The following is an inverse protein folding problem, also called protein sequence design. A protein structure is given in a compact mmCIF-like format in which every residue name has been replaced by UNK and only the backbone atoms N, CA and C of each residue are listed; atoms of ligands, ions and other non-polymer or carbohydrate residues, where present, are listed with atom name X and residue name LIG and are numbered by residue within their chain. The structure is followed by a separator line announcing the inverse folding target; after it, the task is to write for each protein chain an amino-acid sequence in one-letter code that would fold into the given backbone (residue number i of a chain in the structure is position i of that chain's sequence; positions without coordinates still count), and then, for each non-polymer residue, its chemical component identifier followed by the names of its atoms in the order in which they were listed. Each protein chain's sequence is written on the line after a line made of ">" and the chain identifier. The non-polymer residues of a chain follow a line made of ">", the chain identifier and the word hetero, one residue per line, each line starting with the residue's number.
data_IF_911518092478
#
_entry.id   IF_911518092478
#
_cell.length_a   1.000
_cell.length_b   1.000
_cell.length_c   1.000
_cell.angle_alpha   90.00
_cell.angle_beta   90.00
_cell.angle_gamma   90.00
#
_symmetry.space_group_name_H-M   'P 1'
#
loop_
_entity.id
_entity.type
_entity.pdbx_description
1 polymer ?
#
# COMPACT_ATOMS: atom_id res chain seq x y z
N UNK A 1 -26.13 76.13 31.77
CA UNK A 1 -26.51 76.71 30.72
C UNK A 1 -26.92 75.70 29.75
N UNK A 2 -27.91 75.23 29.36
CA UNK A 2 -28.53 74.61 28.29
C UNK A 2 -28.42 75.17 26.95
N UNK A 3 -28.52 73.91 26.13
CA UNK A 3 -28.42 74.15 24.48
C UNK A 3 -28.54 72.37 23.97
N UNK A 4 -29.90 72.52 23.49
CA UNK A 4 -30.39 71.60 22.58
C UNK A 4 -30.84 71.82 21.21
N UNK A 5 -29.95 70.81 20.28
CA UNK A 5 -30.76 70.51 18.73
C UNK A 5 -30.19 69.50 18.58
N UNK A 6 -31.04 68.08 18.28
CA UNK A 6 -32.31 67.70 17.59
C UNK A 6 -32.30 67.69 15.55
N UNK A 7 -31.83 66.14 15.02
CA UNK A 7 -32.33 66.29 14.40
C UNK A 7 -32.19 64.44 13.75
N UNK A 8 -33.75 63.81 12.93
CA UNK A 8 -33.58 62.33 12.75
C UNK A 8 -33.71 62.14 11.50
N UNK A 9 -33.07 61.15 11.19
CA UNK A 9 -33.19 60.10 10.15
C UNK A 9 -33.75 60.09 8.89
N UNK A 10 -33.60 59.31 7.40
CA UNK A 10 -34.14 58.03 7.25
C UNK A 10 -33.92 56.60 6.72
N UNK A 11 -34.12 55.90 6.59
CA UNK A 11 -34.25 54.90 5.73
C UNK A 11 -33.74 54.79 4.68
N UNK A 12 -33.80 53.76 4.09
CA UNK A 12 -33.93 51.84 3.86
C UNK A 12 -33.55 51.22 2.60
N UNK A 13 -33.92 49.79 2.54
CA UNK A 13 -34.30 49.09 1.62
C UNK A 13 -33.24 48.77 0.13
N UNK A 14 -32.86 47.30 -0.11
CA UNK A 14 -32.74 47.01 -1.21
C UNK A 14 -31.55 46.82 -2.18
N UNK A 15 -31.52 45.19 -2.37
CA UNK A 15 -30.02 44.49 -3.28
C UNK A 15 -30.63 44.42 -4.71
N UNK A 16 -29.58 43.66 -5.70
CA UNK A 16 -28.37 42.79 -5.59
C UNK A 16 -27.46 43.40 -7.23
N UNK A 17 -26.59 43.00 -6.80
CA UNK A 17 -25.85 41.99 -8.29
C UNK A 17 -24.33 42.13 -8.24
N UNK A 18 -23.89 41.13 -8.73
CA UNK A 18 -22.04 40.64 -8.44
C UNK A 18 -21.56 39.86 -8.01
N UNK A 19 -22.30 38.74 -7.59
CA UNK A 19 -21.73 37.07 -7.68
C UNK A 19 -20.72 37.01 -8.40
N UNK A 20 -19.59 37.46 -8.59
CA UNK A 20 -18.28 36.89 -8.82
C UNK A 20 -18.13 35.62 -8.37
N UNK A 21 -18.39 34.60 -9.01
CA UNK A 21 -18.07 33.14 -8.72
C UNK A 21 -16.83 32.55 -9.10
N UNK A 22 -15.66 33.00 -8.25
CA UNK A 22 -14.42 32.44 -7.94
C UNK A 22 -14.96 30.80 -7.54
N UNK A 23 -14.72 30.10 -8.97
CA UNK A 23 -14.50 29.11 -9.27
C UNK A 23 -13.39 28.32 -8.22
N UNK A 24 -13.72 28.18 -6.96
CA UNK A 24 -12.30 27.50 -6.51
C UNK A 24 -12.16 26.32 -7.04
N UNK A 25 -10.73 26.63 -7.58
CA UNK A 25 -10.24 25.50 -8.23
C UNK A 25 -9.30 25.22 -7.36
N UNK A 26 -9.62 23.78 -6.87
CA UNK A 26 -9.77 22.41 -5.55
C UNK A 26 -8.13 22.15 -6.31
N UNK A 27 -6.87 22.72 -6.03
CA UNK A 27 -5.77 22.20 -6.33
C UNK A 27 -5.61 20.92 -5.24
N UNK A 28 -5.38 19.59 -5.95
CA UNK A 28 -5.34 18.66 -5.44
C UNK A 28 -3.72 18.73 -5.10
N UNK A 29 -3.81 18.68 -3.33
CA UNK A 29 -1.83 18.55 -3.47
C UNK A 29 -1.90 17.11 -2.59
N UNK A 30 -0.93 16.41 -3.31
CA UNK A 30 -0.54 14.91 -3.25
C UNK A 30 0.41 14.78 -2.33
N UNK A 31 0.65 14.54 -1.02
CA UNK A 31 1.88 13.71 -0.57
C UNK A 31 2.13 12.68 -1.01
N UNK A 32 3.93 12.79 -1.31
CA UNK A 32 4.58 11.70 -2.10
C UNK A 32 5.31 10.87 -0.78
N UNK A 33 4.89 9.91 -0.04
CA UNK A 33 6.10 9.42 0.80
C UNK A 33 6.68 8.33 -0.14
N UNK A 34 7.60 8.31 -0.36
CA UNK A 34 8.94 7.00 -0.40
C UNK A 34 9.66 6.32 0.40
N UNK A 35 8.65 5.55 0.64
CA UNK A 35 9.75 4.51 1.96
C UNK A 35 11.04 4.00 1.74
N UNK A 36 11.73 4.03 2.32
CA UNK A 36 13.46 3.50 2.87
C UNK A 36 13.22 2.19 2.14
N UNK A 37 14.15 1.69 1.77
CA UNK A 37 15.00 0.26 1.30
C UNK A 37 14.78 -0.79 1.94
N UNK A 38 13.87 -1.52 1.41
CA UNK A 38 13.51 -2.61 2.52
C UNK A 38 12.12 -2.82 3.58
N UNK A 39 11.34 -1.68 3.09
CA UNK A 39 9.78 -1.09 3.45
C UNK A 39 9.00 -1.14 2.34
N UNK A 40 7.84 -1.82 2.73
CA UNK A 40 6.57 -1.96 1.14
C UNK A 40 6.60 -0.97 0.48
N UNK A 41 5.96 -1.15 -0.63
CA UNK A 41 5.54 -1.35 -2.36
C UNK A 41 4.78 0.52 -2.08
N UNK A 42 4.72 1.41 -1.09
CA UNK A 42 4.28 2.83 -1.36
C UNK A 42 4.90 3.58 -2.45
N UNK A 43 4.55 4.21 -3.58
CA UNK A 43 4.73 4.56 -4.30
C UNK A 43 4.09 5.84 -4.35
N UNK A 44 2.90 6.23 -4.11
CA UNK A 44 2.15 7.14 -4.38
C UNK A 44 0.79 7.40 -3.47
N UNK A 45 1.03 8.39 -2.53
CA UNK A 45 -0.38 8.76 -1.26
C UNK A 45 -1.05 9.81 -2.31
N UNK A 46 -2.00 9.56 -1.93
CA UNK A 46 -3.00 10.83 -2.71
C UNK A 46 -3.88 10.67 -1.95
N UNK A 47 -3.68 12.10 -0.70
CA UNK A 47 -4.93 12.36 0.29
C UNK A 47 -5.53 13.38 -0.82
N UNK A 48 -6.90 13.19 -0.77
CA UNK A 48 -7.90 13.84 -1.60
C UNK A 48 -8.74 14.98 -0.40
N UNK A 49 -8.23 15.19 0.79
CA UNK A 49 -8.50 16.29 1.06
C UNK A 49 -7.11 17.49 1.76
N UNK A 50 -7.42 18.76 1.18
CA UNK A 50 -6.57 19.95 1.76
C UNK A 50 -5.98 20.00 2.78
N UNK A 51 -7.25 19.66 3.92
CA UNK A 51 -7.29 20.00 5.33
C UNK A 51 -6.39 19.02 6.23
N UNK A 52 -6.18 17.56 5.12
CA UNK A 52 -5.84 16.63 6.22
C UNK A 52 -5.16 17.03 6.82
N UNK A 53 -4.67 17.02 8.22
CA UNK A 53 -3.04 16.98 8.82
C UNK A 53 -2.56 15.81 8.63
N UNK A 54 -1.06 15.51 8.69
CA UNK A 54 -0.44 14.23 8.55
C UNK A 54 -1.09 13.24 8.89
N UNK A 55 -0.77 12.05 8.13
CA UNK A 55 -1.53 10.60 7.84
C UNK A 55 0.02 9.81 8.66
N UNK A 56 -0.83 9.02 9.87
CA UNK A 56 0.40 8.04 10.53
C UNK A 56 0.39 6.85 8.83
N UNK A 57 2.04 7.07 8.83
CA UNK A 57 2.28 5.12 8.28
C UNK A 57 2.73 4.66 8.93
N UNK A 58 2.84 3.44 9.13
CA UNK A 58 3.36 2.45 9.77
C UNK A 58 4.04 1.06 8.91
N UNK A 59 4.61 1.16 7.70
CA UNK A 59 5.30 -0.07 7.17
C UNK A 59 6.00 -1.23 8.19
N UNK A 60 5.48 -2.36 7.59
CA UNK A 60 6.13 -3.79 8.33
C UNK A 60 6.80 -4.29 7.75
N UNK A 61 7.99 -4.46 8.09
CA UNK A 61 8.98 -6.00 7.15
C UNK A 61 8.07 -7.06 6.32
N UNK A 62 8.46 -7.62 5.60
CA UNK A 62 7.92 -9.01 4.95
C UNK A 62 7.68 -10.28 5.72
N UNK A 63 6.77 -10.75 5.73
CA UNK A 63 7.04 -11.60 6.65
C UNK A 63 6.37 -11.68 8.17
N UNK A 64 6.02 -9.98 9.14
CA UNK A 64 5.99 -9.54 10.38
C UNK A 64 4.72 -10.48 10.67
N UNK A 65 3.55 -10.27 9.47
CA UNK A 65 2.38 -10.54 9.57
C UNK A 65 1.96 -11.85 9.12
N UNK A 66 1.33 -12.61 9.77
CA UNK A 66 0.88 -13.93 9.06
C UNK A 66 -0.67 -14.10 9.71
N UNK A 67 -1.06 -14.34 8.25
CA UNK A 67 -2.36 -14.53 8.22
C UNK A 67 -3.05 -16.48 7.98
N UNK A 68 -3.51 -16.81 9.12
CA UNK A 68 -3.10 -18.20 9.26
C UNK A 68 -1.57 -18.47 9.60
N UNK A 69 -1.00 -19.44 8.57
CA UNK A 69 0.17 -20.06 8.37
C UNK A 69 1.03 -19.18 7.64
N UNK A 70 0.11 -18.64 6.63
CA UNK A 70 0.68 -17.64 5.40
C UNK A 70 1.30 -16.57 5.68
N UNK A 71 2.72 -16.11 5.84
CA UNK A 71 3.55 -15.17 5.76
C UNK A 71 2.82 -13.83 4.40
N UNK A 72 2.93 -12.79 5.14
CA UNK A 72 2.85 -11.71 4.58
C UNK A 72 3.52 -10.94 3.73
N UNK A 73 3.27 -10.72 2.38
CA UNK A 73 4.48 -10.67 1.42
C UNK A 73 4.79 -8.79 1.06
N UNK A 74 4.09 -8.11 1.91
CA UNK A 74 3.82 -7.05 2.32
C UNK A 74 2.52 -6.55 3.78
N UNK A 75 3.22 -5.50 4.59
CA UNK A 75 2.59 -5.57 5.64
C UNK A 75 2.70 -3.73 6.03
N UNK A 76 1.36 -3.36 6.50
CA UNK A 76 1.19 -1.79 6.85
C UNK A 76 -0.03 -0.93 7.39
N UNK A 77 0.39 -0.24 8.14
CA UNK A 77 -1.02 0.34 8.82
C UNK A 77 -1.11 1.69 8.44
N UNK A 78 -2.40 2.41 8.14
CA UNK A 78 -2.83 3.58 8.08
C UNK A 78 -3.54 4.13 8.92
N UNK A 79 -2.75 5.00 9.97
CA UNK A 79 -3.64 6.14 10.78
C UNK A 79 -4.09 7.28 10.17
N UNK A 80 -5.41 7.39 10.06
CA UNK A 80 -5.88 8.58 8.94
C UNK A 80 -6.25 9.54 9.45
N UNK A 81 -6.12 9.54 11.19
CA UNK A 81 -6.79 10.34 12.35
C UNK A 81 -8.16 11.16 11.95
N UNK A 82 -8.80 9.99 11.83
CA UNK A 82 -10.60 10.74 11.88
C UNK A 82 -11.07 10.91 10.31
N UNK A 83 -9.97 11.18 9.40
CA UNK A 83 -10.23 11.24 8.34
C UNK A 83 -10.53 10.00 7.44
N UNK A 84 -11.22 10.35 5.88
CA UNK A 84 -10.72 9.20 4.35
C UNK A 84 -10.00 9.48 3.11
N UNK A 85 -9.21 9.08 3.48
CA UNK A 85 -8.13 9.41 2.43
C UNK A 85 -7.86 8.11 1.75
N UNK A 86 -7.49 8.18 -0.30
CA UNK A 86 -7.67 7.41 -0.66
C UNK A 86 -5.95 6.87 -0.97
N UNK A 87 -5.35 5.86 -0.96
CA UNK A 87 -4.14 5.30 -1.01
C UNK A 87 -3.43 3.95 -2.03
N UNK A 88 -2.63 4.87 -3.09
CA UNK A 88 -2.58 4.05 -3.98
C UNK A 88 -1.51 3.30 -4.08
N UNK A 89 -0.75 2.23 -4.01
CA UNK A 89 -0.25 1.21 -3.86
C UNK A 89 0.29 0.44 -5.61
N UNK A 90 1.60 -0.39 -5.39
CA UNK A 90 1.77 -1.28 -6.39
C UNK A 90 1.65 -2.89 -5.49
N UNK A 91 0.84 -3.76 -6.06
CA UNK A 91 0.74 -4.84 -5.25
C UNK A 91 2.12 -5.67 -5.33
N UNK A 92 2.39 -6.22 -4.72
CA UNK A 92 3.44 -7.58 -4.14
C UNK A 92 2.82 -8.91 -4.19
N UNK A 93 1.59 -9.32 -3.47
CA UNK A 93 1.28 -10.48 -3.17
C UNK A 93 -0.26 -10.25 -4.38
N UNK A 94 -1.21 -11.53 -4.07
CA UNK A 94 -2.22 -11.61 -4.98
C UNK A 94 -3.36 -11.34 -4.26
N UNK A 95 -3.41 -11.21 -2.96
CA UNK A 95 -4.72 -10.70 -2.06
C UNK A 95 -4.23 -9.69 -1.35
N UNK A 96 -5.33 -8.76 -0.79
CA UNK A 96 -5.17 -7.97 0.20
C UNK A 96 -6.33 -8.21 1.19
N UNK A 97 -5.74 -8.35 2.61
CA UNK A 97 -6.25 -8.25 4.01
C UNK A 97 -6.07 -7.19 4.66
N UNK A 98 -7.15 -6.98 5.31
CA UNK A 98 -7.56 -5.23 6.07
C UNK A 98 -7.62 -6.42 7.48
N UNK A 99 -7.36 -5.77 8.39
CA UNK A 99 -7.47 -5.91 9.97
C UNK A 99 -8.40 -4.73 10.52
N UNK A 100 -9.09 -4.42 11.64
CA UNK A 100 -10.32 -3.51 11.92
C UNK A 100 -9.58 -3.18 13.08
N UNK A 101 -9.23 -4.32 13.75
CA UNK A 101 -8.82 -3.74 15.37
C UNK A 101 -7.24 -3.91 15.27
N UNK A 102 -6.74 -3.28 14.44
CA UNK A 102 -5.25 -3.01 14.39
C UNK A 102 -4.90 -2.02 15.39
N UNK A 103 -3.59 -3.00 16.70
CA UNK A 103 -2.93 -2.23 17.67
C UNK A 103 -2.05 -1.59 17.34
N UNK A 104 -1.66 -0.52 16.87
CA UNK A 104 -0.66 0.51 16.53
C UNK A 104 0.69 0.25 17.36
N UNK A 105 0.42 0.32 18.90
CA UNK A 105 1.42 0.54 20.39
C UNK A 105 2.06 -1.14 20.36
N UNK A 106 1.18 -2.44 19.53
CA UNK A 106 1.53 -3.68 19.84
C UNK A 106 1.96 -3.90 18.35
N UNK A 107 1.66 -3.50 17.51
CA UNK A 107 1.72 -3.77 15.76
C UNK A 107 1.51 -5.16 15.71
N UNK A 108 -0.20 -5.18 16.30
CA UNK A 108 -0.96 -6.69 16.08
C UNK A 108 -2.15 -6.38 15.54
N UNK A 109 -2.65 -7.45 14.99
CA UNK A 109 -4.34 -7.09 14.72
C UNK A 109 -4.57 -8.01 16.17
N UNK A 110 -5.47 -7.47 16.32
CA UNK A 110 -6.41 -7.91 18.02
C UNK A 110 -7.57 -9.09 17.36
N UNK A 111 -7.91 -8.77 16.12
CA UNK A 111 -9.27 -9.64 15.92
C UNK A 111 -8.73 -9.88 14.43
N UNK A 112 -10.09 -10.23 13.47
CA UNK A 112 -9.57 -11.12 12.24
C UNK A 112 -8.66 -10.80 10.66
N UNK A 113 -8.41 -11.33 10.58
CA UNK A 113 -7.81 -10.60 9.25
C UNK A 113 -9.13 -10.93 7.93
N UNK A 114 -9.47 -10.29 6.86
CA UNK A 114 -10.80 -10.46 6.27
C UNK A 114 -9.66 -9.73 4.74
N UNK A 115 -9.68 -10.57 3.93
CA UNK A 115 -9.88 -10.42 2.68
C UNK A 115 -11.19 -9.27 1.88
N UNK A 116 -10.20 -8.40 1.53
CA UNK A 116 -11.34 -7.27 0.30
C UNK A 116 -10.94 -7.12 -0.80
N UNK A 117 -9.81 -7.76 -1.31
CA UNK A 117 -9.60 -7.58 -2.99
C UNK A 117 -8.56 -8.63 -3.32
N UNK A 118 -8.74 -8.86 -4.37
CA UNK A 118 -7.70 -9.75 -5.25
C UNK A 118 -6.88 -8.60 -5.90
N UNK A 119 -5.29 -8.98 -6.16
CA UNK A 119 -4.42 -7.87 -6.57
C UNK A 119 -3.87 -8.84 -7.32
N UNK A 120 -3.21 -8.26 -8.67
CA UNK A 120 -1.79 -8.31 -9.26
C UNK A 120 -0.47 -8.03 -9.18
N UNK A 121 0.23 -8.95 -8.59
CA UNK A 121 1.64 -7.98 -8.39
C UNK A 121 2.06 -7.78 -9.52
N UNK A 122 2.66 -6.37 -8.97
CA UNK A 122 3.31 -5.05 -10.19
C UNK A 122 2.55 -3.83 -10.75
N UNK A 123 0.90 -4.35 -10.33
CA UNK A 123 0.17 -3.42 -10.67
C UNK A 123 -0.11 -2.33 -9.53
N UNK A 124 -0.85 -1.07 -9.90
CA UNK A 124 -1.34 -0.67 -9.16
C UNK A 124 -2.71 -0.41 -8.64
N UNK A 125 -3.02 -0.29 -7.49
CA UNK A 125 -4.12 -0.55 -6.70
C UNK A 125 -4.78 0.66 -5.80
N UNK A 126 -6.08 1.01 -5.50
CA UNK A 126 -6.33 2.08 -4.91
C UNK A 126 -7.06 1.43 -3.69
N UNK A 127 -7.28 2.15 -2.21
CA UNK A 127 -8.03 1.49 -1.07
C UNK A 127 -7.88 2.81 -0.49
N UNK A 128 -9.77 3.15 -0.03
CA UNK A 128 -10.05 3.81 0.77
C UNK A 128 -9.71 3.62 2.39
N UNK A 129 -9.32 4.58 2.89
CA UNK A 129 -8.72 4.19 4.52
C UNK A 129 -9.80 4.94 4.88
N UNK A 130 -10.36 4.44 6.00
CA UNK A 130 -11.34 5.73 7.07
C UNK A 130 -10.30 5.19 8.43
N UNK A 131 -11.15 5.72 9.40
CA UNK A 131 -10.66 5.74 10.78
C UNK A 131 -10.93 4.20 11.80
N UNK A 132 -11.72 3.29 10.93
CA UNK A 132 -12.10 2.05 11.52
C UNK A 132 -10.92 0.93 10.75
N UNK A 133 -10.11 1.43 9.66
CA UNK A 133 -9.33 -0.04 8.88
C UNK A 133 -8.44 0.29 8.96
N UNK A 134 -7.23 0.02 10.07
CA UNK A 134 -5.64 0.69 9.97
C UNK A 134 -4.49 -0.39 9.77
N UNK A 135 -5.56 -1.84 9.78
CA UNK A 135 -3.85 -3.10 9.20
C UNK A 135 -4.20 -3.25 7.93
N UNK A 136 -3.20 -3.32 7.42
CA UNK A 136 -3.60 -3.79 6.07
C UNK A 136 -2.31 -4.91 5.93
N UNK A 137 -2.39 -6.31 4.97
CA UNK A 137 -1.19 -7.34 5.03
C UNK A 137 -1.48 -8.02 3.17
N UNK A 138 -0.97 -7.69 2.48
CA UNK A 138 -0.88 -8.35 1.14
C UNK A 138 -0.22 -10.20 1.53
N UNK A 139 -0.97 -11.16 0.95
CA UNK A 139 -0.25 -12.41 0.86
C UNK A 139 -0.43 -12.49 -0.20
N UNK A 140 0.37 -13.75 -0.98
CA UNK A 140 0.25 -14.34 -2.08
C UNK A 140 1.11 -15.66 -1.96
N UNK A 141 0.99 -16.37 -3.45
CA UNK A 141 1.51 -17.82 -3.06
C UNK A 141 3.02 -17.68 -4.03
N UNK A 142 3.86 -18.16 -3.49
CA UNK A 142 4.97 -18.14 -4.44
C UNK A 142 5.67 -20.10 -3.89
N UNK A 143 6.20 -20.39 -4.98
CA UNK A 143 6.88 -21.72 -4.57
C UNK A 143 8.22 -21.51 -5.13
N UNK A 144 9.08 -22.28 -4.23
CA UNK A 144 10.69 -22.53 -4.83
C UNK A 144 10.88 -23.82 -4.94
N UNK A 145 11.41 -23.97 -5.86
CA UNK A 145 11.73 -25.78 -6.18
C UNK A 145 13.07 -25.56 -6.76
N UNK A 146 13.63 -26.98 -6.38
CA UNK A 146 15.02 -27.05 -6.90
C UNK A 146 14.76 -28.52 -7.57
N UNK A 147 15.92 -28.30 -8.95
CA UNK A 147 15.86 -29.79 -9.68
C UNK A 147 16.43 -31.10 -8.60
N UNK A 148 17.02 -30.34 -7.58
CA UNK A 148 17.39 -31.49 -6.74
C UNK A 148 17.54 -30.59 -5.13
N UNK A 149 17.96 -31.90 -4.22
CA UNK A 149 17.67 -31.11 -2.69
C UNK A 149 19.31 -30.56 -2.57
N UNK A 150 19.99 -31.30 -2.47
CA UNK A 150 21.61 -31.89 -2.71
C UNK A 150 22.36 -31.56 -3.72
N UNK A 151 23.47 -30.43 -3.85
CA UNK A 151 24.65 -30.26 -4.75
C UNK A 151 25.86 -30.40 -4.17
N UNK A 152 26.48 -30.29 -5.43
CA UNK A 152 28.40 -30.95 -4.63
C UNK A 152 28.75 -29.32 -4.77
N UNK A 153 29.93 -29.06 -3.75
CA UNK A 153 30.41 -27.64 -3.81
C UNK A 153 30.90 -27.50 -5.52
N UNK A 154 30.59 -26.27 -5.84
CA UNK A 154 30.83 -25.57 -7.35
C UNK A 154 29.83 -26.13 -8.76
N UNK A 155 28.34 -27.03 -7.99
CA UNK A 155 27.80 -27.35 -9.07
C UNK A 155 26.67 -25.75 -9.22
N UNK A 156 26.43 -25.77 -10.42
CA UNK A 156 25.00 -24.61 -10.84
C UNK A 156 23.84 -25.59 -10.27
N UNK A 157 23.29 -24.38 -9.46
CA UNK A 157 21.67 -24.56 -8.78
C UNK A 157 21.02 -24.18 -9.86
N UNK A 158 19.56 -24.66 -10.10
CA UNK A 158 18.41 -24.62 -11.04
C UNK A 158 17.19 -23.83 -9.91
N UNK A 159 17.13 -23.25 -9.32
CA UNK A 159 15.48 -22.67 -9.32
C UNK A 159 14.91 -22.19 -10.04
N UNK A 160 13.47 -23.24 -9.54
CA UNK A 160 12.55 -22.80 -10.04
C UNK A 160 11.60 -22.54 -9.63
N UNK A 161 11.15 -20.92 -9.92
CA UNK A 161 10.53 -20.06 -9.11
C UNK A 161 8.96 -19.93 -9.77
N UNK A 162 7.69 -20.43 -9.22
CA UNK A 162 6.53 -20.00 -9.69
C UNK A 162 5.46 -18.95 -8.54
N UNK A 163 4.97 -17.87 -9.15
CA UNK A 163 4.27 -17.08 -8.50
C UNK A 163 2.92 -17.19 -9.15
N UNK A 164 1.83 -17.97 -7.99
CA UNK A 164 0.91 -18.23 -8.69
C UNK A 164 -0.29 -17.53 -8.04
N UNK A 165 -1.42 -16.86 -8.53
CA UNK A 165 -2.63 -16.64 -8.28
C UNK A 165 -3.23 -16.64 -7.10
N UNK A 166 -4.65 -16.63 -6.19
CA UNK A 166 -5.44 -16.90 -5.59
C UNK A 166 -6.08 -18.36 -6.36
N UNK A 167 -6.21 -18.49 -7.62
CA UNK A 167 -6.86 -19.28 -8.15
C UNK A 167 -5.99 -19.88 -8.79
N UNK A 168 -4.83 -20.30 -8.67
CA UNK A 168 -3.55 -21.07 -8.61
C UNK A 168 -2.83 -20.90 -10.41
N UNK A 169 -3.38 -19.43 -10.86
CA UNK A 169 -2.69 -19.35 -12.37
C UNK A 169 -1.49 -18.51 -12.63
N UNK A 170 -0.35 -18.88 -13.04
CA UNK A 170 0.48 -17.84 -13.04
C UNK A 170 0.51 -17.21 -13.68
N UNK A 171 1.64 -15.83 -12.20
CA UNK A 171 1.77 -14.32 -12.67
C UNK A 171 2.78 -14.04 -13.46
N UNK A 172 2.50 -13.42 -14.59
CA UNK A 172 3.45 -13.36 -15.83
C UNK A 172 3.64 -11.73 -15.63
N UNK A 173 5.08 -11.19 -16.20
CA UNK A 173 6.54 -10.56 -15.71
C UNK A 173 6.40 -9.90 -14.23
N UNK A 174 6.56 -10.72 -13.31
CA UNK A 174 6.36 -10.50 -11.88
C UNK A 174 7.68 -9.92 -11.76
N UNK A 175 8.11 -8.93 -10.94
CA UNK A 175 9.34 -8.57 -10.34
C UNK A 175 10.03 -9.74 -9.35
N UNK A 176 10.92 -10.60 -9.38
CA UNK A 176 11.58 -11.17 -8.50
C UNK A 176 12.73 -10.57 -7.67
N UNK A 177 13.09 -10.79 -6.76
CA UNK A 177 14.61 -10.76 -6.04
C UNK A 177 14.57 -11.53 -4.97
N UNK A 178 15.58 -12.98 -5.28
CA UNK A 178 16.08 -13.51 -4.72
C UNK A 178 17.40 -13.54 -3.88
N UNK A 179 17.00 -13.58 -2.13
CA UNK A 179 18.58 -13.93 -1.32
C UNK A 179 19.15 -14.97 -1.50
N UNK A 180 19.99 -15.44 -1.73
CA UNK A 180 20.77 -16.73 -1.75
C UNK A 180 21.70 -16.30 -0.49
N UNK A 181 21.48 -17.27 0.53
CA UNK A 181 22.00 -17.03 1.86
C UNK A 181 22.76 -18.54 2.13
N UNK A 182 24.43 -18.04 2.33
CA UNK A 182 25.12 -19.07 2.65
C UNK A 182 25.19 -19.39 4.07
N UNK A 183 25.94 -20.53 4.67
CA UNK A 183 25.74 -20.86 6.13
C UNK A 183 26.60 -19.63 7.23
N UNK A 184 27.24 -19.16 6.73
CA UNK A 184 28.03 -17.86 7.40
C UNK A 184 26.78 -16.63 7.46
N UNK A 185 25.79 -16.30 6.62
CA UNK A 185 24.78 -16.08 6.71
C UNK A 185 24.93 -14.40 5.72
N UNK A 186 26.17 -14.51 4.72
CA UNK A 186 26.16 -13.64 3.82
C UNK A 186 24.99 -13.99 2.14
N UNK A 187 24.96 -12.88 2.09
CA UNK A 187 23.38 -13.32 1.21
C UNK A 187 24.13 -12.28 -0.66
N UNK A 188 23.65 -13.29 -1.50
CA UNK A 188 23.80 -13.05 -3.18
C UNK A 188 22.45 -12.88 -3.52
N UNK A 189 22.25 -11.68 -3.95
CA UNK A 189 21.02 -11.44 -4.49
C UNK A 189 21.10 -11.36 -5.80
N UNK A 190 20.04 -11.81 -6.85
CA UNK A 190 19.29 -11.92 -8.20
C UNK A 190 18.29 -11.42 -7.94
N UNK A 191 17.99 -10.88 -9.48
CA UNK A 191 16.54 -10.38 -9.93
C UNK A 191 16.39 -10.37 -11.15
N UNK A 192 15.01 -10.27 -11.92
CA UNK A 192 14.28 -10.52 -12.71
C UNK A 192 14.66 -8.89 -13.52
N UNK A 193 14.73 -8.90 -14.67
CA UNK A 193 14.96 -9.57 -15.62
C UNK A 193 16.36 -10.33 -15.73
N UNK A 194 17.47 -9.89 -15.24
CA UNK A 194 19.09 -9.86 -15.38
C UNK A 194 19.33 -11.19 -15.02
N UNK A 195 18.80 -11.77 -14.00
CA UNK A 195 19.59 -12.79 -13.33
C UNK A 195 18.63 -14.36 -13.13
N UNK A 196 17.28 -13.98 -13.43
CA UNK A 196 16.04 -14.84 -13.29
C UNK A 196 14.98 -14.08 -14.34
N UNK A 197 15.18 -15.82 -15.38
CA UNK A 197 14.33 -15.57 -16.72
C UNK A 197 13.04 -16.40 -16.17
N UNK A 198 11.73 -15.56 -16.94
CA UNK A 198 10.41 -15.86 -16.98
C UNK A 198 10.81 -17.31 -17.93
N UNK A 199 9.97 -18.69 -17.45
CA UNK A 199 10.29 -19.85 -18.87
C UNK A 199 8.91 -19.37 -19.12
N UNK A 200 8.89 -19.62 -20.04
CA UNK A 200 7.22 -19.75 -21.26
C UNK A 200 6.88 -21.18 -20.39
N UNK A 201 5.28 -21.26 -20.50
CA UNK A 201 4.85 -22.72 -19.83
C UNK A 201 5.09 -23.87 -21.23
N UNK A 202 5.65 -24.27 -20.83
CA UNK A 202 6.16 -25.42 -21.71
C UNK A 202 5.01 -26.27 -20.90
N UNK A 203 3.67 -27.10 -22.11
CA UNK A 203 2.65 -28.05 -21.91
C UNK A 203 3.75 -29.33 -21.01
N UNK A 204 3.74 -29.65 -20.30
CA UNK A 204 4.34 -30.92 -19.71
C UNK A 204 2.93 -32.07 -19.97
N UNK A 205 3.89 -32.15 -21.43
CA UNK A 205 3.62 -33.36 -22.40
C UNK A 205 3.74 -35.39 -21.32
#
# INVERSE_FOLDING_TARGET
>A
PQGTSFSQEPSSIFSPLGASKAKSEKTQQGLIIRPERGYGSVKKLLVRNPDAQAIGFDPLPPGYVKIGNTPSTDAFAIDPLGETVDVTFVATGTALHKCQEWNFTQRKCTGTWEQIMDLIPGQEYTITVDALDPGFAQTGLSTINTRHNIYKPNSAVELLISLLDKDGFLVRNASITAYVVNPSNLSVVYFTPTDIQEQEPSVYH
#
